data_IF_313952054903
#
_entry.id   IF_313952054903
#
_cell.length_a   1.000
_cell.length_b   1.000
_cell.length_c   1.000
_cell.angle_alpha   90.00
_cell.angle_beta   90.00
_cell.angle_gamma   90.00
#
_symmetry.space_group_name_H-M   'P 1'
#
loop_
_entity.id
_entity.type
_entity.pdbx_description
1 polymer ?
#
# COMPACT_ATOMS: atom_id res chain seq x y z
N UNK A 1 -2.21 15.37 -24.59
CA UNK A 1 -2.00 15.00 -23.25
C UNK A 1 -2.66 13.64 -23.12
N UNK A 2 -1.58 12.46 -22.94
CA UNK A 2 -2.09 11.24 -22.36
C UNK A 2 -3.25 11.46 -21.03
N UNK A 3 -4.15 10.68 -21.00
CA UNK A 3 -4.86 10.05 -19.90
C UNK A 3 -4.51 8.86 -19.52
N UNK A 4 -4.08 8.23 -17.97
CA UNK A 4 -4.25 6.73 -17.73
C UNK A 4 -4.96 6.64 -16.51
N UNK A 5 -6.19 5.90 -16.82
CA UNK A 5 -7.34 5.74 -15.86
C UNK A 5 -7.06 4.68 -14.84
N UNK A 6 -6.77 4.93 -13.30
CA UNK A 6 -6.05 3.92 -12.70
C UNK A 6 -7.12 3.34 -11.92
N UNK A 7 -7.93 1.64 -11.65
CA UNK A 7 -8.79 1.20 -10.61
C UNK A 7 -8.02 0.45 -9.51
N UNK A 8 -8.52 1.53 -8.43
CA UNK A 8 -7.97 1.22 -7.00
C UNK A 8 -9.21 1.13 -6.18
N UNK A 9 -8.84 0.90 -4.91
CA UNK A 9 -10.42 0.42 -3.91
C UNK A 9 -10.66 2.15 -3.72
N UNK A 10 -9.84 3.00 -3.36
CA UNK A 10 -10.09 4.44 -3.12
C UNK A 10 -8.63 4.88 -3.37
N UNK A 11 -8.94 6.41 -2.70
CA UNK A 11 -7.71 6.95 -2.47
C UNK A 11 -7.74 7.59 -1.36
N UNK A 12 -7.01 6.48 -0.58
CA UNK A 12 -6.75 6.68 0.93
C UNK A 12 -5.24 7.08 0.78
N UNK A 13 -5.04 7.08 2.54
CA UNK A 13 -3.15 7.10 2.71
C UNK A 13 -2.89 5.51 3.00
N UNK A 14 -2.52 5.17 1.80
CA UNK A 14 -2.14 3.54 1.84
C UNK A 14 -1.29 3.35 0.98
N UNK A 15 -0.72 2.03 1.22
CA UNK A 15 1.26 2.13 -0.01
C UNK A 15 0.61 2.37 -1.35
N UNK A 16 -0.46 1.35 -1.71
CA UNK A 16 -0.48 1.77 -3.45
C UNK A 16 -1.02 2.92 -3.88
N UNK A 17 -1.96 3.55 -3.00
CA UNK A 17 -2.34 5.00 -3.29
C UNK A 17 -1.45 6.33 -3.02
N UNK A 18 -0.06 5.94 -2.07
CA UNK A 18 0.39 7.10 -1.94
C UNK A 18 1.72 6.54 -3.02
N UNK A 19 1.53 5.26 -2.87
CA UNK A 19 2.51 5.02 -4.22
C UNK A 19 1.98 6.25 -5.84
N UNK A 20 0.95 6.08 -5.92
CA UNK A 20 0.50 6.46 -7.48
C UNK A 20 0.77 7.81 -7.24
N UNK A 21 0.10 8.97 -6.22
CA UNK A 21 0.59 10.53 -5.93
C UNK A 21 2.01 10.60 -5.96
N UNK A 22 2.88 9.90 -5.39
CA UNK A 22 3.80 10.07 -5.70
C UNK A 22 4.87 10.39 -7.24
N UNK A 23 4.04 9.17 -7.56
CA UNK A 23 4.09 9.53 -9.06
C UNK A 23 3.63 10.77 -9.78
N UNK A 24 2.30 10.73 -9.01
CA UNK A 24 1.19 12.10 -9.77
C UNK A 24 2.11 13.39 -9.97
N UNK A 25 2.34 13.56 -8.15
CA UNK A 25 2.87 14.68 -7.91
C UNK A 25 4.31 15.23 -8.86
N UNK A 26 5.33 14.17 -9.38
CA UNK A 26 6.81 14.59 -9.69
C UNK A 26 6.28 14.16 -11.59
N UNK A 27 5.46 14.06 -12.46
CA UNK A 27 5.64 13.42 -13.12
C UNK A 27 4.96 15.10 -14.22
N UNK A 28 5.67 15.26 -16.03
CA UNK A 28 4.69 16.18 -16.29
C UNK A 28 3.50 16.10 -16.73
N UNK A 29 2.24 16.76 -15.90
CA UNK A 29 1.22 16.93 -16.15
C UNK A 29 0.87 17.25 -17.54
N UNK A 30 1.63 17.73 -18.21
CA UNK A 30 1.14 18.50 -19.37
C UNK A 30 1.26 17.22 -20.08
N UNK A 31 2.19 16.60 -20.50
CA UNK A 31 1.94 15.29 -21.35
C UNK A 31 1.09 13.89 -21.29
N UNK A 32 1.15 13.84 -19.61
CA UNK A 32 0.62 12.63 -19.06
C UNK A 32 -0.06 13.30 -17.43
N UNK A 33 -1.73 12.08 -17.73
CA UNK A 33 -2.74 12.99 -16.87
C UNK A 33 -2.91 11.60 -16.34
N UNK A 34 -3.30 11.55 -14.91
CA UNK A 34 -3.80 9.99 -14.06
C UNK A 34 -5.27 10.59 -13.54
N UNK A 35 -6.10 9.88 -14.14
CA UNK A 35 -7.44 9.76 -13.37
C UNK A 35 -7.92 8.60 -12.86
N UNK A 36 -8.48 8.81 -11.73
CA UNK A 36 -9.17 7.50 -10.51
C UNK A 36 -10.48 6.79 -10.77
N UNK A 37 -10.56 5.78 -11.22
CA UNK A 37 -11.60 4.76 -10.65
C UNK A 37 -11.75 4.00 -9.73
N UNK A 38 -12.65 4.78 -8.63
CA UNK A 38 -12.36 4.47 -6.81
C UNK A 38 -13.92 2.91 -6.92
N UNK A 39 -13.63 2.10 -6.46
CA UNK A 39 -14.48 1.07 -6.06
C UNK A 39 -15.36 1.15 -5.00
N UNK A 40 -14.83 2.52 -4.21
CA UNK A 40 -15.73 2.71 -3.09
C UNK A 40 -16.36 4.33 -3.21
N UNK A 41 -17.23 4.43 -2.46
CA UNK A 41 -18.29 5.60 -2.72
C UNK A 41 -18.13 6.65 -2.10
N UNK A 42 -17.04 6.24 -0.61
CA UNK A 42 -16.82 7.12 0.30
C UNK A 42 -15.44 8.31 -0.42
N UNK A 43 -15.45 9.62 -0.14
CA UNK A 43 -14.25 10.12 -0.23
C UNK A 43 -12.99 9.83 0.19
N UNK A 44 -12.38 9.75 -0.38
CA UNK A 44 -10.36 9.70 -0.35
C UNK A 44 -9.92 10.78 0.82
N UNK A 45 -9.14 10.36 1.18
CA UNK A 45 -7.79 11.38 1.88
C UNK A 45 -7.06 12.00 0.42
N UNK A 46 -7.15 11.56 -0.45
CA UNK A 46 -6.24 12.24 -1.68
C UNK A 46 -7.16 12.77 -2.78
N UNK A 47 -8.66 12.91 -2.57
CA UNK A 47 -9.16 13.02 -3.72
C UNK A 47 -9.38 15.01 -3.47
N UNK A 48 -9.38 15.67 -3.12
CA UNK A 48 -8.68 17.06 -3.25
C UNK A 48 -7.48 17.60 -3.64
N UNK A 49 -6.52 16.71 -3.12
CA UNK A 49 -5.16 16.94 -3.77
C UNK A 49 -5.25 16.41 -5.61
N UNK A 50 -5.97 15.28 -5.70
CA UNK A 50 -5.93 14.92 -6.79
C UNK A 50 -6.79 15.88 -7.96
N UNK A 51 -7.40 17.08 -7.91
CA UNK A 51 -8.64 17.11 -8.89
C UNK A 51 -7.93 18.67 -8.63
N UNK A 52 -6.91 18.93 -7.67
CA UNK A 52 -6.22 20.44 -7.63
C UNK A 52 -5.13 20.15 -8.88
N UNK A 53 -4.54 18.95 -9.22
CA UNK A 53 -3.15 18.17 -9.63
C UNK A 53 -3.81 18.31 -11.10
N UNK A 54 -5.56 18.31 -11.09
CA UNK A 54 -6.22 18.31 -13.03
C UNK A 54 -6.90 17.19 -12.95
N UNK A 55 -6.77 16.08 -12.30
CA UNK A 55 -6.66 14.57 -11.99
C UNK A 55 -8.53 14.23 -12.10
N UNK A 56 -9.34 13.39 -12.01
CA UNK A 56 -10.44 13.40 -12.38
C UNK A 56 -10.97 12.16 -11.37
N UNK A 57 -11.76 11.85 -10.44
CA UNK A 57 -12.23 10.75 -10.11
C UNK A 57 -13.60 10.20 -10.42
N UNK A 58 -13.65 8.59 -10.76
CA UNK A 58 -15.00 8.10 -11.11
C UNK A 58 -15.21 7.55 -9.72
N UNK A 59 -16.63 7.04 -9.59
CA UNK A 59 -16.75 6.26 -8.38
C UNK A 59 -17.32 5.15 -9.46
N UNK A 60 -17.29 3.64 -8.88
CA UNK A 60 -18.11 2.80 -9.32
C UNK A 60 -19.23 2.21 -8.39
N UNK A 61 -20.30 1.59 -8.65
CA UNK A 61 -21.11 0.77 -8.15
C UNK A 61 -20.87 -0.15 -7.28
N UNK A 62 -19.78 -0.45 -7.21
CA UNK A 62 -18.52 -1.18 -6.49
C UNK A 62 -18.50 -2.42 -6.87
N UNK A 63 -17.47 -3.26 -6.85
CA UNK A 63 -16.93 -4.97 -7.02
C UNK A 63 -17.79 -5.63 -6.58
N UNK A 64 -18.94 -6.25 -7.26
CA UNK A 64 -19.68 -7.54 -6.63
C UNK A 64 -19.95 -8.06 -8.19
N UNK A 65 -20.26 -9.52 -7.87
CA UNK A 65 -20.63 -10.25 -8.93
C UNK A 65 -22.38 -9.87 -9.22
N UNK A 66 -22.90 -9.54 -8.58
CA UNK A 66 -24.44 -9.36 -8.50
C UNK A 66 -24.57 -7.91 -9.23
N UNK A 67 -23.72 -7.27 -8.78
CA UNK A 67 -23.81 -5.84 -9.26
C UNK A 67 -22.91 -5.79 -10.55
N UNK A 68 -22.50 -6.78 -11.27
CA UNK A 68 -21.03 -6.28 -12.54
C UNK A 68 -21.95 -6.05 -14.02
N UNK A 69 -23.21 -6.80 -14.12
CA UNK A 69 -24.34 -5.79 -14.99
C UNK A 69 -24.02 -4.41 -14.86
N UNK A 70 -24.19 -3.83 -13.78
CA UNK A 70 -24.17 -2.11 -13.36
C UNK A 70 -23.05 -1.81 -13.80
N UNK A 71 -21.72 -2.32 -13.05
CA UNK A 71 -20.63 -1.82 -13.31
C UNK A 71 -19.88 -2.11 -15.07
N UNK A 72 -20.40 -2.65 -15.68
CA UNK A 72 -20.46 -2.65 -17.52
C UNK A 72 -20.86 -1.70 -18.01
N UNK A 73 -22.58 -1.51 -17.58
CA UNK A 73 -22.90 -0.37 -18.24
C UNK A 73 -22.49 0.86 -17.70
N UNK A 74 -22.10 1.24 -16.32
CA UNK A 74 -21.56 2.32 -16.18
C UNK A 74 -19.76 2.59 -16.82
N UNK A 75 -19.61 1.36 -16.88
CA UNK A 75 -17.96 1.78 -17.68
C UNK A 75 -18.26 2.02 -19.05
N UNK A 76 -19.14 1.54 -19.63
CA UNK A 76 -19.53 1.78 -21.25
C UNK A 76 -19.93 2.87 -21.04
N UNK A 77 -20.43 3.85 -20.56
CA UNK A 77 -20.98 4.89 -20.15
C UNK A 77 -19.71 5.73 -20.10
N UNK A 78 -18.75 5.43 -19.47
CA UNK A 78 -17.69 6.06 -18.84
C UNK A 78 -16.94 6.76 -19.88
N UNK A 79 -16.76 5.53 -20.87
CA UNK A 79 -15.57 5.36 -21.84
C UNK A 79 -16.48 5.71 -23.00
N UNK A 80 -17.58 5.75 -23.21
CA UNK A 80 -18.27 6.99 -24.07
C UNK A 80 -18.63 7.87 -24.22
N UNK A 81 -18.57 8.41 -22.89
CA UNK A 81 -18.24 10.08 -22.43
C UNK A 81 -16.90 10.78 -22.64
N UNK A 82 -15.88 9.59 -22.28
CA UNK A 82 -14.52 10.20 -22.11
C UNK A 82 -13.35 8.96 -23.32
N UNK A 83 -13.67 9.42 -25.06
CA UNK A 83 -13.20 8.38 -25.80
C UNK A 83 -11.55 8.48 -25.97
N UNK A 84 -10.70 9.42 -24.60
CA UNK A 84 -9.84 9.85 -24.70
C UNK A 84 -8.45 8.52 -24.11
N UNK A 85 -9.54 7.75 -22.85
CA UNK A 85 -9.13 6.88 -22.59
C UNK A 85 -8.31 5.58 -22.73
N UNK A 86 -7.53 5.52 -23.25
CA UNK A 86 -6.30 4.42 -24.26
C UNK A 86 -6.05 3.79 -23.01
N UNK A 87 -5.69 4.07 -21.69
CA UNK A 87 -4.88 3.23 -20.85
C UNK A 87 -5.49 2.90 -19.97
N UNK A 88 -5.94 2.13 -19.10
CA UNK A 88 -6.41 1.32 -18.14
C UNK A 88 -5.24 0.71 -17.31
N UNK A 89 -5.14 1.08 -15.97
CA UNK A 89 -4.25 0.38 -15.29
C UNK A 89 -4.60 0.23 -14.29
N UNK A 90 -5.16 -1.62 -13.73
CA UNK A 90 -5.39 -1.78 -12.07
C UNK A 90 -4.43 -2.38 -11.07
N UNK A 91 -4.77 -1.38 -9.88
CA UNK A 91 -4.00 -1.82 -9.17
C UNK A 91 -4.55 -2.89 -7.66
N UNK A 92 -5.96 -2.88 -8.03
CA UNK A 92 -7.06 -3.56 -6.96
C UNK A 92 -7.00 -5.08 -6.63
N UNK A 93 -5.74 -5.46 -7.12
CA UNK A 93 -5.10 -7.25 -6.79
C UNK A 93 -6.22 -7.22 -7.75
N UNK A 94 -6.29 -9.16 -7.53
CA UNK A 94 -7.47 -9.74 -8.44
C UNK A 94 -8.73 -9.49 -8.96
N UNK A 95 -9.46 -8.45 -8.02
CA UNK A 95 -10.38 -8.07 -8.31
C UNK A 95 -10.05 -6.61 -9.58
N UNK A 96 -8.78 -6.33 -9.72
CA UNK A 96 -8.91 -5.73 -10.77
C UNK A 96 -9.23 -6.14 -12.32
N UNK A 97 -9.19 -7.53 -12.40
CA UNK A 97 -9.93 -8.05 -13.66
C UNK A 97 -11.22 -7.46 -14.10
N UNK A 98 -11.87 -6.63 -12.99
CA UNK A 98 -13.04 -5.95 -13.42
C UNK A 98 -13.01 -5.14 -14.39
N UNK A 99 -12.16 -4.42 -14.25
CA UNK A 99 -12.25 -2.72 -14.72
C UNK A 99 -11.19 -3.13 -16.05
N UNK A 100 -10.54 -4.14 -16.32
CA UNK A 100 -9.95 -4.37 -17.23
C UNK A 100 -10.62 -5.49 -18.34
N UNK A 101 -11.66 -6.65 -17.52
CA UNK A 101 -12.85 -7.11 -18.84
C UNK A 101 -13.39 -5.76 -19.14
N UNK A 102 -14.31 -4.43 -18.31
CA UNK A 102 -14.72 -3.84 -19.04
C UNK A 102 -14.08 -2.29 -19.80
N UNK A 103 -12.78 -2.67 -20.10
CA UNK A 103 -11.64 -2.05 -20.81
C UNK A 103 -11.77 -2.65 -21.78
N UNK A 104 -11.81 -3.57 -21.72
CA UNK A 104 -11.79 -4.78 -23.29
C UNK A 104 -12.86 -4.56 -23.66
N UNK A 105 -14.23 -5.04 -23.17
CA UNK A 105 -15.12 -4.99 -24.02
C UNK A 105 -15.45 -3.49 -25.01
N UNK A 106 -14.82 -2.56 -24.54
CA UNK A 106 -15.11 -1.26 -24.64
C UNK A 106 -13.68 -0.41 -26.14
N UNK A 107 -12.91 -1.74 -26.37
CA UNK A 107 -12.17 -1.89 -27.11
C UNK A 107 -10.39 -0.35 -26.91
N UNK A 108 -10.77 -0.74 -25.13
CA UNK A 108 -9.42 0.37 -24.57
C UNK A 108 -8.17 -0.69 -24.83
N UNK A 109 -7.26 0.12 -25.82
CA UNK A 109 -6.08 -0.62 -26.64
C UNK A 109 -5.08 -1.32 -25.44
N UNK A 110 -4.72 -0.65 -24.31
CA UNK A 110 -4.08 -0.74 -23.38
C UNK A 110 -4.37 -0.89 -21.82
N UNK A 111 -4.12 -2.01 -21.41
CA UNK A 111 -4.70 -3.11 -20.26
C UNK A 111 -4.00 -3.58 -19.79
N UNK A 112 -3.84 -2.85 -18.38
CA UNK A 112 -2.21 -2.67 -17.16
C UNK A 112 -2.81 -3.31 -16.18
N UNK A 113 -2.25 -4.22 -15.80
CA UNK A 113 -2.12 -5.48 -14.25
C UNK A 113 -1.05 -4.76 -13.68
N UNK A 114 -0.82 -3.75 -12.56
CA UNK A 114 0.45 -3.74 -11.92
C UNK A 114 -0.23 -4.50 -10.72
N UNK A 115 1.23 -5.72 -10.46
CA UNK A 115 0.57 -6.52 -9.03
C UNK A 115 1.59 -5.63 -7.75
N UNK A 116 1.08 -5.69 -6.85
CA UNK A 116 1.49 -5.05 -5.66
C UNK A 116 1.56 -6.01 -4.08
N UNK A 117 1.10 -6.83 -4.63
CA UNK A 117 1.14 -7.90 -2.95
C UNK A 117 1.72 -9.18 -3.37
N UNK A 118 3.10 -9.85 -2.75
CA UNK A 118 3.08 -11.39 -3.00
C UNK A 118 2.16 -12.38 -2.81
N UNK A 119 0.89 -12.14 -2.42
CA UNK A 119 0.17 -13.23 -2.03
C UNK A 119 -1.73 -12.71 -2.23
N UNK A 120 -2.01 -13.55 -2.44
CA UNK A 120 -3.79 -13.17 -2.39
C UNK A 120 -4.65 -13.02 -1.32
N UNK A 121 -4.77 -12.21 -0.55
CA UNK A 121 -5.17 -12.08 0.66
C UNK A 121 -6.55 -13.22 1.05
N UNK A 122 -6.40 -14.14 1.74
CA UNK A 122 -7.10 -15.25 2.12
C UNK A 122 -8.71 -14.36 3.07
N UNK A 123 -9.50 -14.62 2.53
CA UNK A 123 -10.69 -13.70 3.33
C UNK A 123 -11.82 -14.62 2.50
N UNK A 124 -13.25 -14.16 2.92
CA UNK A 124 -14.37 -15.12 2.30
C UNK A 124 -14.78 -14.69 0.59
N UNK A 125 -13.48 -13.49 0.47
CA UNK A 125 -13.98 -13.30 -1.11
C UNK A 125 -12.93 -14.55 -2.17
N UNK A 126 -12.10 -15.20 -1.11
CA UNK A 126 -11.19 -15.95 -1.81
C UNK A 126 -11.43 -16.36 -3.40
N UNK A 127 -12.55 -17.61 -3.10
CA UNK A 127 -12.89 -18.31 -3.97
C UNK A 127 -13.11 -17.10 -5.57
N UNK A 128 -13.67 -16.21 -5.03
CA UNK A 128 -13.86 -15.42 -6.46
C UNK A 128 -12.63 -14.69 -6.86
N UNK A 129 -11.62 -14.17 -5.82
CA UNK A 129 -10.41 -13.71 -6.52
C UNK A 129 -9.09 -14.81 -6.89
N UNK A 130 -9.97 -16.01 -6.69
CA UNK A 130 -8.62 -17.01 -7.70
C UNK A 130 -9.90 -17.38 -8.94
N UNK A 131 -10.99 -17.16 -9.49
CA UNK A 131 -11.72 -16.63 -10.58
C UNK A 131 -11.06 -15.58 -11.10
N UNK A 132 -10.94 -14.43 -10.31
CA UNK A 132 -10.55 -13.33 -11.18
C UNK A 132 -9.21 -13.21 -11.43
N UNK A 133 -8.37 -13.80 -10.91
CA UNK A 133 -6.74 -14.34 -11.16
C UNK A 133 -6.83 -15.04 -12.45
N UNK A 134 -7.41 -16.53 -12.45
CA UNK A 134 -7.26 -17.42 -13.54
C UNK A 134 -7.40 -16.49 -15.17
N UNK A 135 -8.76 -15.50 -14.55
CA UNK A 135 -8.96 -14.56 -16.31
C UNK A 135 -8.24 -13.56 -16.39
N UNK A 136 -7.03 -13.74 -15.63
CA UNK A 136 -6.84 -11.91 -15.72
C UNK A 136 -5.71 -12.36 -16.93
N UNK A 137 -4.64 -12.91 -17.71
CA UNK A 137 -4.06 -12.75 -18.85
C UNK A 137 -4.76 -12.85 -20.06
N UNK A 138 -5.96 -13.25 -19.79
CA UNK A 138 -7.06 -12.76 -21.31
C UNK A 138 -7.47 -11.38 -21.08
N UNK A 139 -7.26 -10.64 -19.91
CA UNK A 139 -7.84 -9.16 -20.10
C UNK A 139 -7.11 -8.36 -20.21
N UNK A 140 -5.47 -8.63 -19.78
CA UNK A 140 -4.18 -7.57 -20.30
C UNK A 140 -3.67 -8.05 -21.03
N UNK A 141 -2.99 -6.95 -21.80
CA UNK A 141 -1.64 -6.95 -22.57
C UNK A 141 -0.33 -6.30 -22.04
N UNK A 142 -0.54 -5.93 -21.09
CA UNK A 142 0.80 -5.01 -20.55
C UNK A 142 0.83 -6.05 -18.40
N UNK A 143 1.89 -6.54 -18.08
CA UNK A 143 1.91 -7.12 -17.08
C UNK A 143 3.25 -5.78 -15.84
N UNK A 144 2.45 -5.58 -15.28
CA UNK A 144 3.43 -4.64 -14.50
C UNK A 144 3.51 -4.97 -12.97
N UNK A 145 4.81 -5.05 -11.99
CA UNK A 145 4.78 -5.75 -10.64
C UNK A 145 6.01 -4.73 -10.24
N UNK A 146 5.44 -4.51 -8.68
CA UNK A 146 6.16 -3.66 -8.23
C UNK A 146 7.88 -4.48 -7.60
N UNK A 147 7.10 -5.78 -7.33
CA UNK A 147 8.69 -6.80 -7.41
C UNK A 147 8.60 -8.08 -7.68
N UNK A 148 9.53 -8.87 -7.34
CA UNK A 148 9.90 -10.54 -7.96
C UNK A 148 8.62 -11.10 -7.43
N UNK A 149 8.19 -11.74 -5.94
CA UNK A 149 7.63 -11.82 -5.50
C UNK A 149 5.95 -11.73 -5.57
N UNK A 150 5.63 -10.41 -6.14
CA UNK A 150 4.20 -10.01 -6.84
C UNK A 150 3.68 -10.13 -7.48
N UNK A 151 5.43 -10.13 -8.78
CA UNK A 151 5.32 -10.92 -10.54
C UNK A 151 4.77 -12.36 -10.53
N UNK A 152 5.79 -13.10 -9.99
CA UNK A 152 5.33 -14.61 -9.23
C UNK A 152 3.77 -15.35 -8.94
N UNK A 153 3.43 -14.32 -8.00
CA UNK A 153 1.67 -14.32 -7.22
C UNK A 153 0.88 -14.59 -8.48
N UNK A 154 1.30 -13.31 -9.20
CA UNK A 154 0.24 -12.71 -10.47
C UNK A 154 0.09 -13.46 -11.52
N UNK A 155 1.90 -13.86 -12.38
CA UNK A 155 1.79 -14.05 -13.52
C UNK A 155 2.27 -15.32 -13.85
N UNK A 156 2.70 -15.88 -12.35
CA UNK A 156 3.65 -17.42 -12.48
C UNK A 156 4.95 -17.30 -12.47
N UNK A 157 5.59 -18.58 -12.07
CA UNK A 157 7.10 -18.35 -12.60
C UNK A 157 7.64 -18.21 -13.74
N UNK A 158 7.09 -19.02 -14.58
CA UNK A 158 6.98 -18.92 -16.22
C UNK A 158 7.26 -17.33 -16.53
N UNK A 159 6.23 -16.72 -16.32
CA UNK A 159 6.72 -15.13 -17.12
C UNK A 159 7.80 -14.50 -15.77
N UNK A 160 7.99 -14.59 -14.87
CA UNK A 160 9.14 -14.07 -14.24
C UNK A 160 10.75 -14.70 -14.66
N UNK A 161 10.77 -15.64 -14.76
CA UNK A 161 12.05 -16.52 -15.12
C UNK A 161 12.34 -15.91 -16.63
N UNK A 162 11.15 -15.85 -17.53
CA UNK A 162 11.14 -15.09 -19.27
C UNK A 162 11.11 -13.77 -18.84
N UNK A 163 11.30 -12.92 -17.72
CA UNK A 163 11.30 -11.62 -17.98
C UNK A 163 9.80 -10.86 -18.86
N UNK A 164 8.65 -11.31 -18.79
CA UNK A 164 7.47 -11.03 -19.33
C UNK A 164 6.59 -10.05 -18.68
N UNK A 165 7.12 -9.44 -18.09
CA UNK A 165 6.43 -8.30 -17.33
C UNK A 165 7.98 -7.21 -16.90
N UNK A 166 7.26 -5.88 -16.73
CA UNK A 166 7.40 -4.77 -16.09
C UNK A 166 7.69 -4.48 -14.91
N UNK A 167 9.02 -4.19 -14.48
CA UNK A 167 9.57 -3.88 -12.72
C UNK A 167 9.15 -2.51 -12.73
N UNK A 168 8.22 -2.01 -11.78
CA UNK A 168 8.15 -0.93 -11.51
C UNK A 168 8.11 -0.56 -10.01
N UNK A 169 9.06 -0.47 -9.31
CA UNK A 169 9.25 -0.76 -8.15
C UNK A 169 8.29 0.68 -7.24
N UNK A 170 8.31 0.61 -5.68
CA UNK A 170 7.36 1.64 -4.94
C UNK A 170 8.30 2.85 -5.26
N UNK A 171 8.21 4.26 -6.00
CA UNK A 171 9.12 5.46 -5.31
C UNK A 171 8.47 6.14 -3.86
N UNK A 172 9.70 6.85 -3.48
CA UNK A 172 9.06 7.57 -1.91
C UNK A 172 9.69 8.66 -2.36
N UNK A 173 9.00 10.02 -1.80
CA UNK A 173 10.13 11.55 -1.95
C UNK A 173 11.01 11.06 -0.85
N UNK A 174 11.97 10.75 -0.99
CA UNK A 174 13.43 10.31 -0.61
C UNK A 174 13.74 11.62 0.67
N UNK A 175 13.41 12.64 0.31
CA UNK A 175 13.52 14.12 1.05
C UNK A 175 12.99 14.18 2.02
N UNK A 176 11.64 14.00 2.06
CA UNK A 176 10.41 13.65 3.17
C UNK A 176 10.69 12.59 4.40
N UNK A 177 11.40 12.08 4.35
CA UNK A 177 11.97 10.59 4.93
C UNK A 177 13.46 10.94 6.04
N UNK A 178 14.10 11.73 4.98
CA UNK A 178 15.38 12.34 5.72
C UNK A 178 15.51 12.43 7.18
N UNK A 179 16.41 11.65 7.71
CA UNK A 179 16.72 12.21 9.37
C UNK A 179 16.62 13.59 9.70
N UNK A 180 15.94 14.47 10.65
CA UNK A 180 16.33 15.48 11.14
C UNK A 180 15.91 15.57 12.56
N UNK A 181 16.64 16.27 13.48
CA UNK A 181 17.26 16.03 14.40
C UNK A 181 16.26 17.37 15.17
N UNK A 182 15.86 18.18 14.88
CA UNK A 182 14.69 19.49 15.31
C UNK A 182 13.48 18.21 15.35
N UNK A 183 12.98 17.83 14.18
CA UNK A 183 11.45 16.82 14.42
C UNK A 183 11.93 15.51 15.11
N UNK A 184 13.17 14.83 15.57
CA UNK A 184 13.24 13.86 16.78
C UNK A 184 13.16 14.67 18.14
N UNK A 185 14.24 16.16 18.14
CA UNK A 185 13.47 16.33 19.59
C UNK A 185 12.54 16.64 19.90
N UNK A 186 11.80 17.30 19.19
CA UNK A 186 10.09 17.69 18.76
C UNK A 186 9.52 16.92 19.54
N UNK A 187 9.20 15.65 18.59
CA UNK A 187 8.76 14.41 18.97
C UNK A 187 8.73 13.41 19.89
N UNK A 188 10.34 13.87 20.57
CA UNK A 188 10.36 12.64 21.38
C UNK A 188 10.28 14.01 22.52
N UNK A 189 10.17 14.89 22.68
CA UNK A 189 9.71 16.07 24.19
C UNK A 189 8.34 15.44 24.19
N UNK A 190 7.30 15.75 22.82
CA UNK A 190 6.18 16.30 22.64
C UNK A 190 5.46 14.37 23.65
N UNK A 191 6.02 13.28 23.54
CA UNK A 191 5.67 12.07 23.81
C UNK A 191 6.68 11.16 24.72
N UNK A 192 7.30 11.64 25.27
CA UNK A 192 7.99 11.72 26.73
C UNK A 192 9.09 10.02 25.98
N UNK A 193 9.34 10.50 24.78
CA UNK A 193 10.00 9.76 24.64
C UNK A 193 12.17 10.14 24.64
N UNK A 194 12.23 10.93 25.78
CA UNK A 194 13.64 11.76 25.58
C UNK A 194 14.02 10.22 26.57
N UNK A 195 15.90 10.06 26.25
CA UNK A 195 16.59 9.19 26.56
C UNK A 195 15.76 7.98 26.26
N UNK A 196 14.79 7.30 25.61
CA UNK A 196 14.67 5.66 25.77
C UNK A 196 14.69 5.49 24.12
N UNK A 197 15.04 4.05 24.06
CA UNK A 197 15.23 3.30 23.35
C UNK A 197 13.82 2.78 22.46
N UNK A 198 13.55 3.51 20.93
CA UNK A 198 12.83 3.91 20.74
C UNK A 198 12.27 2.64 19.09
N UNK A 199 11.70 1.82 19.56
CA UNK A 199 11.23 0.40 18.35
C UNK A 199 10.31 1.01 17.96
N UNK A 200 10.28 1.42 16.51
CA UNK A 200 9.03 1.58 15.45
C UNK A 200 8.37 0.77 14.72
N UNK A 201 7.39 0.72 14.52
CA UNK A 201 6.34 0.08 13.35
C UNK A 201 5.31 0.80 12.93
N UNK A 202 5.21 1.05 11.09
CA UNK A 202 4.27 1.56 10.61
C UNK A 202 3.59 0.60 9.84
N UNK A 203 2.45 0.83 10.03
CA UNK A 203 1.20 -0.36 8.97
C UNK A 203 -0.09 -0.14 9.87
N UNK A 204 -0.61 -1.14 8.76
CA UNK A 204 -2.31 -1.07 9.02
C UNK A 204 -2.26 -2.44 10.15
N UNK A 205 -3.20 -2.66 11.07
CA UNK A 205 -3.41 -2.95 12.19
C UNK A 205 -4.36 -4.28 11.76
N UNK A 206 -3.75 -5.16 11.00
CA UNK A 206 -4.59 -6.11 10.71
C UNK A 206 -3.24 -7.50 10.24
N UNK A 207 -4.00 -8.93 10.30
CA UNK A 207 -3.14 -10.14 10.51
C UNK A 207 -1.44 -10.55 9.69
N UNK A 208 -1.66 -9.14 8.34
CA UNK A 208 -0.93 -8.83 7.43
C UNK A 208 0.41 -8.79 8.32
N UNK A 209 0.20 -7.38 9.03
CA UNK A 209 1.37 -6.88 9.93
C UNK A 209 1.70 -7.37 10.88
N UNK A 210 1.33 -8.40 11.55
CA UNK A 210 1.82 -9.05 12.59
C UNK A 210 2.43 -8.52 14.02
N UNK A 211 1.09 -7.72 14.24
CA UNK A 211 1.79 -6.86 15.44
C UNK A 211 1.33 -7.83 16.48
N UNK A 212 0.99 -8.91 16.80
CA UNK A 212 1.16 -9.72 18.00
C UNK A 212 2.59 -10.34 18.47
N UNK A 213 2.76 -10.72 17.20
CA UNK A 213 4.08 -11.56 17.41
C UNK A 213 4.93 -10.31 17.73
N UNK A 214 5.25 -8.87 16.76
CA UNK A 214 5.77 -7.97 17.34
C UNK A 214 5.46 -7.65 19.21
N UNK A 215 4.67 -7.86 19.38
CA UNK A 215 4.20 -7.20 21.15
C UNK A 215 4.56 -8.70 21.96
N UNK A 216 5.21 -9.92 21.34
CA UNK A 216 5.94 -11.17 22.31
C UNK A 216 7.43 -10.97 22.35
N UNK A 217 7.78 -10.36 21.05
CA UNK A 217 8.88 -9.87 20.79
C UNK A 217 9.33 -8.54 21.79
N UNK A 218 8.62 -7.59 21.57
CA UNK A 218 9.29 -6.20 22.36
C UNK A 218 8.58 -6.87 23.88
N UNK A 219 7.69 -7.76 24.36
CA UNK A 219 7.81 -7.89 25.69
C UNK A 219 9.55 -8.87 26.33
N UNK A 220 9.72 -9.67 25.38
CA UNK A 220 11.10 -9.91 26.17
C UNK A 220 12.17 -9.04 25.64
N UNK A 221 12.39 -8.17 24.90
CA UNK A 221 13.14 -7.34 24.86
C UNK A 221 13.37 -5.90 26.12
N UNK A 222 11.84 -5.80 26.52
CA UNK A 222 11.38 -4.36 27.11
C UNK A 222 11.92 -5.22 28.55
N UNK A 223 12.28 -6.81 28.76
CA UNK A 223 12.40 -7.30 30.29
C UNK A 223 13.76 -7.41 30.32
N UNK A 224 14.95 -6.59 29.51
CA UNK A 224 16.45 -6.88 29.37
C UNK A 224 16.61 -4.78 29.79
N UNK A 225 15.82 -3.97 28.50
CA UNK A 225 16.12 -2.66 28.66
C UNK A 225 14.79 -2.04 29.34
N UNK A 226 15.03 -1.41 30.70
CA UNK A 226 13.85 -0.39 31.42
C UNK A 226 13.37 0.53 30.55
N UNK A 227 14.27 1.45 29.56
CA UNK A 227 13.94 2.74 28.52
C UNK A 227 13.67 2.08 27.12
N UNK A 228 13.30 0.91 27.13
CA UNK A 228 12.98 0.68 26.03
C UNK A 228 11.16 1.12 25.39
N UNK A 229 10.45 1.48 24.48
CA UNK A 229 9.39 1.94 23.84
C UNK A 229 9.13 1.33 22.73
N UNK A 230 8.05 1.05 22.59
CA UNK A 230 7.33 0.91 21.61
C UNK A 230 6.42 2.13 20.85
N UNK A 231 6.24 2.39 19.81
CA UNK A 231 5.89 3.26 18.76
C UNK A 231 5.29 2.85 17.56
N UNK A 232 3.82 2.37 17.82
CA UNK A 232 2.62 1.98 16.25
C UNK A 232 2.15 2.82 15.82
N UNK A 233 2.08 3.32 14.81
CA UNK A 233 1.61 4.05 13.65
C UNK A 233 0.97 3.57 12.82
N UNK A 234 -0.59 3.90 12.75
CA UNK A 234 -1.78 3.22 11.96
C UNK A 234 -2.71 2.40 12.67
N UNK A 235 -3.98 2.28 12.21
CA UNK A 235 -4.88 1.88 12.20
C UNK A 235 -5.69 0.86 11.46
N UNK A 236 -6.60 -0.05 12.46
CA UNK A 236 -7.49 -1.25 11.54
C UNK A 236 -8.18 -2.36 12.28
N UNK A 237 -8.49 -3.10 11.75
CA UNK A 237 -9.16 -4.03 12.92
C UNK A 237 -9.21 -4.50 14.08
N UNK A 238 -7.78 -4.60 14.39
CA UNK A 238 -6.64 -5.68 15.37
C UNK A 238 -6.62 -4.79 16.16
N UNK A 239 -7.13 -3.42 16.50
CA UNK A 239 -6.44 -2.39 16.85
C UNK A 239 -6.72 -2.89 18.66
N UNK A 240 -8.01 -3.31 18.74
CA UNK A 240 -8.36 -3.54 20.22
C UNK A 240 -7.86 -4.67 20.44
N UNK A 241 -7.62 -5.76 19.84
CA UNK A 241 -7.06 -7.11 20.42
C UNK A 241 -5.70 -7.09 20.69
N UNK A 242 -4.69 -5.64 19.81
CA UNK A 242 -3.61 -5.97 20.13
C UNK A 242 -2.89 -4.93 21.49
N UNK A 243 -4.34 -3.64 21.78
CA UNK A 243 -3.98 -3.21 22.90
C UNK A 243 -4.68 -4.51 24.04
N UNK A 244 -5.48 -5.12 24.46
CA UNK A 244 -5.60 -5.96 25.31
C UNK A 244 -4.67 -7.12 25.39
N UNK A 245 -3.75 -6.89 23.87
CA UNK A 245 -2.58 -8.18 24.48
C UNK A 245 -1.79 -7.40 24.80
N UNK A 246 -1.55 -6.46 24.83
CA UNK A 246 -0.50 -5.29 25.26
C UNK A 246 -0.66 -4.94 27.08
N UNK A 247 -1.83 -4.87 27.39
CA UNK A 247 -2.82 -5.26 28.94
C UNK A 247 -2.03 -6.79 29.27
N UNK A 248 -2.33 -7.34 28.77
CA UNK A 248 -2.09 -9.18 28.88
C UNK A 248 -0.63 -9.45 29.16
N UNK A 249 0.37 -9.13 28.65
CA UNK A 249 1.82 -9.00 28.46
C UNK A 249 2.20 -7.61 29.52
N UNK A 250 1.31 -6.81 30.08
CA UNK A 250 2.09 -6.06 31.03
C UNK A 250 3.34 -5.37 30.52
N UNK A 251 2.66 -4.71 29.12
CA UNK A 251 4.07 -3.50 28.80
C UNK A 251 3.13 -2.46 28.06
N UNK A 252 1.54 -2.39 28.43
CA UNK A 252 0.86 -1.61 27.25
C UNK A 252 1.49 0.02 28.08
N UNK A 253 2.04 0.13 28.86
CA UNK A 253 2.70 1.40 29.79
C UNK A 253 3.89 1.62 28.70
N UNK A 254 4.73 1.20 27.75
CA UNK A 254 5.63 0.88 27.29
C UNK A 254 5.67 1.32 25.57
N UNK A 255 3.87 1.36 25.46
CA UNK A 255 3.59 1.42 24.33
C UNK A 255 2.63 2.42 23.57
N UNK A 256 3.25 3.07 22.82
CA UNK A 256 2.46 4.53 22.41
C UNK A 256 1.81 4.09 20.77
N UNK A 257 0.35 4.27 20.66
CA UNK A 257 -0.23 3.79 20.00
C UNK A 257 -0.99 5.51 19.60
N UNK A 258 -0.16 5.59 18.13
CA UNK A 258 -0.27 6.69 17.69
C UNK A 258 -1.70 7.22 16.58
N UNK A 259 -1.91 5.88 16.33
CA UNK A 259 -2.99 6.09 15.43
C UNK A 259 -2.78 6.06 13.80
N UNK A 260 -3.68 6.87 13.26
CA UNK A 260 -3.93 7.18 11.47
C UNK A 260 -3.12 8.59 11.75
N UNK A 261 -1.89 8.95 11.21
CA UNK A 261 -1.70 10.17 10.96
C UNK A 261 -1.08 10.63 9.83
N UNK A 262 -1.30 11.96 9.31
CA UNK A 262 -0.91 12.43 8.20
C UNK A 262 0.96 12.96 8.19
N UNK A 263 1.31 12.76 9.58
CA UNK A 263 3.05 13.23 9.67
C UNK A 263 3.54 11.96 9.57
N UNK A 264 2.92 10.98 9.08
CA UNK A 264 4.28 9.34 9.25
C UNK A 264 5.80 9.61 9.37
N UNK A 265 6.01 10.15 8.04
CA UNK A 265 7.29 11.15 7.83
C UNK A 265 7.92 11.05 8.81
N UNK A 266 7.57 11.94 9.90
CA UNK A 266 8.45 12.66 10.64
C UNK A 266 8.71 12.07 11.66
N UNK A 267 7.77 10.54 12.49
CA UNK A 267 8.36 9.85 13.15
C UNK A 267 9.32 8.95 12.98
N UNK A 268 9.51 8.95 11.43
CA UNK A 268 11.09 7.71 11.53
C UNK A 268 12.24 8.37 12.13
N UNK A 269 12.54 9.61 11.70
CA UNK A 269 13.52 10.35 13.10
C UNK A 269 13.03 9.88 14.05
N UNK A 270 12.21 10.36 14.93
CA UNK A 270 11.75 9.66 16.59
C UNK A 270 12.34 8.39 16.50
N UNK A 271 12.54 7.35 16.03
CA UNK A 271 12.78 5.86 15.97
C UNK A 271 14.33 5.66 15.93
N UNK A 272 14.60 4.43 16.34
CA UNK A 272 16.42 4.50 16.67
C UNK A 272 16.19 2.60 16.03
N UNK A 273 15.11 2.21 16.13
CA UNK A 273 15.19 1.00 15.21
C UNK A 273 13.72 0.75 14.54
N UNK A 274 13.76 0.29 13.40
CA UNK A 274 12.02 0.12 12.76
C UNK A 274 12.51 -1.47 12.43
N UNK A 275 11.04 -1.83 13.05
CA UNK A 275 10.68 -3.27 13.02
C UNK A 275 9.34 -3.26 12.03
N UNK A 276 9.79 -4.52 10.99
CA UNK A 276 8.44 -4.81 10.53
C UNK A 276 8.24 -6.55 10.09
N UNK A 277 7.32 -7.56 10.84
CA UNK A 277 7.46 -8.32 11.07
C UNK A 277 6.02 -9.04 10.39
N UNK A 278 6.09 -9.00 9.12
CA UNK A 278 5.03 -9.03 8.38
C UNK A 278 5.15 -10.63 7.98
N UNK A 279 3.79 -10.83 7.78
CA UNK A 279 3.67 -12.05 7.51
C UNK A 279 4.04 -12.85 6.03
N UNK A 280 3.28 -11.90 4.97
CA UNK A 280 3.67 -11.47 3.79
C UNK A 280 3.70 -10.29 2.96
N UNK A 281 4.60 -10.11 2.28
CA UNK A 281 4.76 -8.29 1.73
C UNK A 281 5.06 -8.63 0.78
N UNK A 282 4.87 -8.02 -0.58
CA UNK A 282 5.56 -7.52 -1.97
C UNK A 282 6.55 -6.62 -1.71
N UNK A 283 7.23 -5.71 -2.47
CA UNK A 283 7.79 -4.43 -1.54
C UNK A 283 7.10 -3.37 -0.56
N UNK A 284 7.40 -3.38 0.54
CA UNK A 284 6.89 -2.86 1.39
C UNK A 284 7.12 -1.21 1.44
N UNK A 285 6.58 -0.30 1.10
CA UNK A 285 6.67 1.13 1.17
C UNK A 285 7.75 1.56 2.10
N UNK A 286 6.64 0.89 3.53
CA UNK A 286 7.21 1.67 4.35
C UNK A 286 9.05 1.24 5.17
N UNK A 287 8.97 -0.07 4.63
CA UNK A 287 10.59 -0.48 4.70
C UNK A 287 11.76 0.36 3.81
N UNK A 288 11.34 1.06 2.50
CA UNK A 288 11.89 1.24 2.38
C UNK A 288 12.14 3.08 2.76
N UNK A 289 10.95 3.71 3.25
CA UNK A 289 10.57 4.82 3.68
C UNK A 289 11.29 4.62 4.83
N UNK A 290 11.87 3.64 6.06
CA UNK A 290 12.50 3.54 7.08
C UNK A 290 14.12 3.69 6.82
N UNK A 291 14.55 2.90 5.84
CA UNK A 291 15.84 3.18 5.22
C UNK A 291 16.35 4.37 4.78
N UNK A 292 15.15 5.26 4.06
CA UNK A 292 15.95 6.21 3.66
C UNK A 292 15.67 7.56 4.73
N UNK A 293 15.07 7.08 5.86
CA UNK A 293 15.30 7.68 7.18
C UNK A 293 16.89 7.17 8.06
N UNK A 294 17.53 6.62 7.19
CA UNK A 294 18.71 6.23 7.67
C UNK A 294 18.47 5.01 9.10
N UNK A 295 17.39 4.61 8.88
CA UNK A 295 17.17 3.87 10.47
C UNK A 295 17.87 2.31 10.26
N UNK A 296 18.73 1.54 11.48
CA UNK A 296 18.41 0.01 11.68
C UNK A 296 17.09 -0.43 11.56
N UNK A 297 17.11 -1.25 10.24
CA UNK A 297 15.62 -2.30 10.31
C UNK A 297 15.72 -3.67 10.25
N UNK A 298 14.86 -4.02 10.99
CA UNK A 298 14.63 -5.74 11.37
C UNK A 298 13.36 -6.04 10.35
N UNK A 299 13.73 -7.06 9.00
CA UNK A 299 12.53 -7.75 8.85
C UNK A 299 11.81 -9.12 9.04
N UNK A 300 10.98 -9.49 9.10
CA UNK A 300 10.87 -10.98 8.67
C UNK A 300 11.43 -11.53 7.52
N UNK A 301 11.84 -13.06 7.56
CA UNK A 301 11.98 -13.60 5.91
C UNK A 301 10.80 -13.25 4.84
N UNK A 302 9.63 -13.43 5.11
CA UNK A 302 8.27 -12.99 4.53
C UNK A 302 8.65 -11.81 4.00
N UNK A 303 9.04 -10.60 3.80
CA UNK A 303 9.56 -9.30 3.45
C UNK A 303 10.49 -10.07 2.59
N UNK A 304 10.06 -9.51 1.33
CA UNK A 304 10.73 -9.93 -0.23
C UNK A 304 12.61 -8.82 0.03
N UNK A 305 13.42 -10.10 -0.51
CA UNK A 305 14.80 -9.21 -0.33
C UNK A 305 15.25 -8.27 -0.91
N UNK A 306 14.41 -8.12 -1.98
CA UNK A 306 14.61 -6.61 -2.85
C UNK A 306 13.99 -5.24 -1.70
N UNK A 307 14.04 -5.65 -0.61
CA UNK A 307 13.84 -4.16 0.21
C UNK A 307 14.87 -4.13 0.78
N UNK A 308 16.10 -4.72 0.63
CA UNK A 308 17.49 -4.31 1.31
C UNK A 308 18.01 -3.48 -0.31
N UNK A 309 18.11 -2.08 0.60
CA UNK A 309 18.78 -1.20 -0.20
C UNK A 309 20.55 -1.64 0.24
N UNK A 310 21.25 -2.13 -1.32
CA UNK A 310 22.77 -2.20 -0.55
C UNK A 310 23.06 -0.99 -0.66
#
# INVERSE_FOLDING_TARGET
>A
MIRVLHSVSNMDRAGIETMLMNYYRHMDREKVQFDFLCNKTKPGAYDSEIESLGGRIFRTPGLNPIKYPKYLAYMKELFRKYPEYKIVEAHNGALGVYALHAAKLNNIENRIFHAHGASITKDWKLPLKLICKSRLKANINYQYSCGIAAAECYFGKDTVVNGDFELIPNAIEVEKFLFNSDTRNKLRSKYNLKNKHVVGHVGRFMAQKNHTFLLDVFAEYAKTDADARLVLLGDGKLMNSIKSKAKELSIADKILFVGNVGNANEWYSAFDLFVLPSIWEGLPVVGVEAQAADLPCIFSTAVTKEIGLS
#
